data_IF_147341046053
#
_entry.id   IF_147341046053
#
_cell.length_a   1.000
_cell.length_b   1.000
_cell.length_c   1.000
_cell.angle_alpha   90.00
_cell.angle_beta   90.00
_cell.angle_gamma   90.00
#
_symmetry.space_group_name_H-M   'P 1'
#
loop_
_entity.id
_entity.type
_entity.pdbx_description
1 polymer ?
#
# COMPACT_ATOMS: atom_id res chain seq x y z
N UNK A 1 10.00 -25.92 16.71
CA UNK A 1 8.96 -24.55 16.76
C UNK A 1 9.11 -23.33 16.00
N UNK A 2 8.30 -23.41 15.20
CA UNK A 2 9.17 -21.94 13.95
C UNK A 2 8.13 -20.78 14.77
N UNK A 3 9.42 -19.79 14.81
CA UNK A 3 9.24 -18.72 15.48
C UNK A 3 8.01 -17.92 14.78
N UNK A 4 7.09 -17.21 14.86
CA UNK A 4 6.58 -16.42 13.83
C UNK A 4 6.77 -15.11 14.47
N UNK A 5 7.94 -14.71 13.60
CA UNK A 5 7.71 -13.43 13.71
C UNK A 5 6.23 -12.29 13.71
N UNK A 6 5.68 -12.15 13.89
CA UNK A 6 4.58 -11.03 13.75
C UNK A 6 5.06 -10.21 13.17
N UNK A 7 5.27 -10.24 11.79
CA UNK A 7 4.92 -9.11 10.82
C UNK A 7 3.96 -8.09 11.30
N UNK A 8 4.11 -7.34 11.80
CA UNK A 8 2.77 -6.38 12.11
C UNK A 8 3.05 -5.56 11.20
N UNK A 9 2.13 -6.25 9.91
CA UNK A 9 1.73 -4.95 9.02
C UNK A 9 0.36 -4.23 9.73
N UNK A 10 1.32 -3.00 9.53
CA UNK A 10 0.41 -1.84 10.16
C UNK A 10 -0.98 -1.34 8.74
N UNK A 11 -1.92 -0.88 8.85
CA UNK A 11 -2.86 -0.79 7.85
C UNK A 11 -2.82 0.98 8.11
N UNK A 12 -3.34 1.22 6.40
CA UNK A 12 -3.61 2.39 6.58
C UNK A 12 -4.97 2.92 5.60
N UNK A 13 -6.07 3.13 5.73
CA UNK A 13 -7.30 3.81 5.14
C UNK A 13 -6.78 4.97 4.30
N UNK A 14 -7.32 4.98 3.44
CA UNK A 14 -7.12 6.72 2.23
C UNK A 14 -7.48 6.57 1.16
N UNK A 15 -7.56 7.62 0.40
CA UNK A 15 -7.63 7.92 -1.18
C UNK A 15 -6.71 8.07 -1.62
N UNK A 16 -6.86 7.09 -2.99
CA UNK A 16 -5.20 7.63 -3.89
C UNK A 16 -5.53 8.98 -4.49
N UNK A 17 -4.61 9.28 -3.90
CA UNK A 17 -4.17 11.01 -4.63
C UNK A 17 -3.71 11.07 -5.94
N UNK A 18 -2.55 9.95 -5.95
CA UNK A 18 -1.40 9.80 -7.00
C UNK A 18 -0.69 8.45 -7.16
N UNK A 19 -0.52 7.99 -8.05
CA UNK A 19 0.08 6.80 -8.73
C UNK A 19 1.35 6.98 -9.59
N UNK A 20 2.77 6.50 -9.11
CA UNK A 20 3.75 6.75 -9.66
C UNK A 20 4.09 5.26 -10.09
N UNK A 21 3.88 5.16 -11.28
CA UNK A 21 4.29 3.75 -12.16
C UNK A 21 5.78 3.48 -12.42
N UNK A 22 6.65 4.59 -12.43
CA UNK A 22 7.93 4.77 -12.57
C UNK A 22 8.44 4.28 -11.39
N UNK A 23 8.50 5.05 -10.19
CA UNK A 23 8.63 4.34 -8.92
C UNK A 23 8.23 3.54 -8.23
N UNK A 24 6.83 2.67 -8.66
CA UNK A 24 6.31 1.85 -8.03
C UNK A 24 5.69 2.44 -6.60
N UNK A 25 5.16 3.61 -6.57
CA UNK A 25 4.44 4.19 -5.31
C UNK A 25 3.39 4.81 -5.22
N UNK A 26 2.80 5.09 -4.39
CA UNK A 26 1.46 5.20 -4.25
C UNK A 26 1.09 6.26 -2.88
N UNK A 27 0.41 7.67 -3.34
CA UNK A 27 0.47 8.36 -2.73
C UNK A 27 -0.95 8.90 -2.44
N UNK A 28 -1.56 8.64 -0.85
CA UNK A 28 -2.62 8.68 -0.36
C UNK A 28 -2.99 9.71 -0.30
N UNK A 29 -4.73 9.87 0.31
CA UNK A 29 -4.92 11.67 1.01
C UNK A 29 -3.96 11.78 2.27
N UNK A 30 -3.94 10.54 2.74
CA UNK A 30 -3.09 11.12 4.69
C UNK A 30 -1.88 11.60 3.93
N UNK A 31 -1.28 11.64 3.08
CA UNK A 31 -0.07 12.65 2.66
C UNK A 31 1.30 11.67 2.64
N UNK A 32 0.87 10.34 3.13
CA UNK A 32 2.17 9.00 3.01
C UNK A 32 2.04 8.86 1.55
N UNK A 33 3.65 8.45 0.79
CA UNK A 33 3.98 7.57 0.25
C UNK A 33 4.13 6.31 0.53
N UNK A 34 3.70 5.20 -0.02
CA UNK A 34 3.98 4.23 0.23
C UNK A 34 4.32 2.92 -1.09
N UNK A 35 5.26 2.11 -1.30
CA UNK A 35 5.98 1.11 -2.10
C UNK A 35 5.35 0.46 -2.41
N UNK A 36 4.89 0.42 -3.72
CA UNK A 36 3.78 -0.81 -4.04
C UNK A 36 4.95 -2.36 -4.21
N UNK A 37 4.14 -3.52 -4.44
CA UNK A 37 4.69 -4.27 -4.69
C UNK A 37 5.11 -4.54 -6.32
N UNK A 38 5.84 -5.18 -6.25
CA UNK A 38 5.96 -4.98 -8.32
C UNK A 38 5.30 -5.83 -8.84
N UNK A 39 4.32 -6.67 -8.49
CA UNK A 39 3.44 -7.67 -9.01
C UNK A 39 1.80 -7.02 -9.24
N UNK A 40 2.14 -5.45 -8.27
CA UNK A 40 0.57 -5.40 -8.19
C UNK A 40 0.13 -4.83 -9.40
N UNK A 41 -1.48 -5.39 -9.26
CA UNK A 41 -2.34 -5.17 -10.49
C UNK A 41 -2.68 -3.49 -10.65
N UNK A 42 -2.16 -2.55 -11.39
CA UNK A 42 -2.32 -1.05 -11.25
C UNK A 42 -3.88 -0.83 -12.26
N UNK A 43 -4.04 -2.21 -13.02
CA UNK A 43 -5.03 -1.82 -14.03
C UNK A 43 -6.60 -1.90 -12.90
N UNK A 44 -6.83 -1.69 -11.99
CA UNK A 44 -7.72 -1.19 -11.27
C UNK A 44 -7.92 0.15 -10.71
N UNK A 45 -6.19 0.46 -9.93
CA UNK A 45 -6.22 1.96 -9.26
C UNK A 45 -6.70 3.23 -10.12
N UNK A 46 -7.76 3.96 -9.76
CA UNK A 46 -7.86 5.19 -9.93
C UNK A 46 -7.68 6.26 -8.88
N UNK A 47 -7.06 7.04 -9.59
CA UNK A 47 -7.41 8.55 -7.86
C UNK A 47 -8.23 8.80 -7.62
N UNK A 48 -8.63 9.12 -6.57
CA UNK A 48 -10.17 9.09 -6.00
C UNK A 48 -10.92 7.71 -5.79
N UNK A 49 -9.88 6.64 -5.69
CA UNK A 49 -10.64 5.65 -5.06
C UNK A 49 -9.97 5.04 -3.73
N UNK A 50 -10.98 4.56 -2.47
CA UNK A 50 -10.68 4.51 -1.38
C UNK A 50 -10.36 2.87 -1.13
N UNK A 51 -8.89 2.87 -1.08
CA UNK A 51 -8.11 1.46 -0.36
C UNK A 51 -7.81 1.97 0.97
N UNK A 52 -7.60 0.61 1.40
CA UNK A 52 -6.87 -0.22 2.44
C UNK A 52 -5.91 -0.55 2.15
N UNK A 53 -4.54 0.06 2.32
CA UNK A 53 -3.52 -0.63 2.19
C UNK A 53 -2.43 -1.50 3.98
N UNK A 54 -1.73 -2.62 3.81
CA UNK A 54 -1.38 -2.89 4.58
C UNK A 54 0.11 -2.73 3.97
N UNK A 55 0.81 -2.71 5.03
CA UNK A 55 2.38 -2.08 4.67
C UNK A 55 3.27 -2.20 5.85
N UNK A 56 4.50 -3.04 5.67
CA UNK A 56 5.14 -3.09 6.77
C UNK A 56 6.40 -1.85 6.78
N UNK A 57 7.33 -1.77 7.60
CA UNK A 57 8.28 -0.84 7.71
C UNK A 57 9.17 -1.56 7.89
N UNK A 58 9.91 -1.58 6.58
CA UNK A 58 11.37 -2.21 6.46
C UNK A 58 12.21 -1.79 5.87
N UNK A 59 13.45 -0.63 7.07
CA UNK A 59 14.48 -0.02 6.72
C UNK A 59 14.18 1.56 6.80
N UNK A 60 13.02 1.90 6.64
CA UNK A 60 12.48 2.98 7.13
C UNK A 60 12.22 3.54 5.22
N UNK A 61 11.01 2.42 4.90
CA UNK A 61 10.30 2.57 3.61
C UNK A 61 9.01 2.13 4.01
N UNK A 62 8.17 2.45 3.78
CA UNK A 62 6.63 1.72 3.94
C UNK A 62 6.35 0.91 3.01
N UNK A 63 6.27 -0.54 2.90
CA UNK A 63 6.40 -1.37 1.70
C UNK A 63 4.65 -2.07 1.99
N UNK A 64 4.38 -2.21 0.97
CA UNK A 64 2.66 -2.31 0.92
C UNK A 64 2.68 -3.47 0.65
N UNK A 65 2.41 -4.79 1.42
CA UNK A 65 2.41 -6.27 1.72
C UNK A 65 1.20 -6.38 0.95
N UNK A 66 0.43 -5.55 0.87
CA UNK A 66 -0.85 -6.22 1.07
C UNK A 66 -2.08 -5.01 0.40
N UNK A 67 -3.18 -5.25 -0.41
CA UNK A 67 -4.44 -3.72 -0.53
C UNK A 67 -5.70 -4.22 -0.60
N UNK A 68 -6.44 -3.22 -0.19
CA UNK A 68 -7.90 -3.75 -0.09
C UNK A 68 -8.57 -2.17 -0.87
N UNK A 69 -9.24 -2.70 -1.79
CA UNK A 69 -10.06 -1.69 -2.63
C UNK A 69 -11.29 -1.83 -1.59
N UNK A 70 -12.35 -0.65 -1.52
CA UNK A 70 -13.45 -0.63 -0.81
C UNK A 70 -14.23 -0.33 -2.00
N UNK A 71 -14.36 -0.97 -3.24
CA UNK A 71 -14.90 -0.96 -4.22
C UNK A 71 -15.86 -2.23 -3.97
N UNK A 72 -17.45 -2.37 -4.20
CA UNK A 72 -18.21 -3.10 -3.96
C UNK A 72 -18.73 -4.02 -4.90
#
# INVERSE_FOLDING_TARGET
>A
MVMSIPVSADTAEGTIRQIDLEALTMTLSDGRTYKLPGEINLDGLSVGMAVIVAYEEAGGENRITDMVFLDD
#
